data_IF_499809491641
#
_entry.id   IF_499809491641
#
_cell.length_a   1.000
_cell.length_b   1.000
_cell.length_c   1.000
_cell.angle_alpha   90.00
_cell.angle_beta   90.00
_cell.angle_gamma   90.00
#
_symmetry.space_group_name_H-M   'P 1'
#
loop_
_entity.id
_entity.type
_entity.pdbx_description
1 polymer ?
#
# COMPACT_ATOMS: atom_id res chain seq x y z
N UNK A 1 24.65 5.92 -16.76
CA UNK A 1 23.69 6.63 -16.39
C UNK A 1 22.95 6.12 -15.28
N UNK A 2 22.29 7.08 -14.41
CA UNK A 2 21.89 6.38 -12.88
C UNK A 2 20.35 5.61 -14.07
N UNK A 3 19.76 4.16 -13.01
CA UNK A 3 18.80 4.03 -13.61
C UNK A 3 17.75 4.96 -12.56
N UNK A 4 16.52 5.04 -13.45
CA UNK A 4 15.35 5.79 -12.77
C UNK A 4 15.06 5.04 -12.09
N UNK A 5 14.52 5.37 -10.82
CA UNK A 5 14.24 4.69 -9.28
C UNK A 5 12.35 5.02 -9.26
N UNK A 6 11.55 4.42 -8.79
CA UNK A 6 10.49 4.67 -8.21
C UNK A 6 9.69 3.68 -7.50
N UNK A 7 10.06 3.73 -6.29
CA UNK A 7 9.51 2.75 -5.37
C UNK A 7 7.51 2.90 -4.91
N UNK A 8 7.25 2.08 -5.48
CA UNK A 8 5.75 2.14 -5.23
C UNK A 8 5.14 1.94 -3.84
N UNK A 9 6.08 1.74 -2.60
CA UNK A 9 6.14 1.64 -0.95
C UNK A 9 6.22 3.16 -0.59
N UNK A 10 6.83 4.21 -0.97
CA UNK A 10 6.77 5.37 -0.44
C UNK A 10 6.28 7.16 -1.85
N UNK A 11 6.50 6.39 -3.04
CA UNK A 11 6.36 7.53 -4.21
C UNK A 11 5.08 7.55 -4.01
N UNK A 12 4.50 8.62 -4.19
CA UNK A 12 3.13 9.30 -4.74
C UNK A 12 2.87 8.79 -5.87
N UNK A 13 1.29 7.72 -5.85
CA UNK A 13 1.17 7.02 -7.05
C UNK A 13 -0.59 6.35 -6.86
N UNK A 14 -1.37 6.36 -5.55
CA UNK A 14 -2.18 5.67 -4.84
C UNK A 14 -3.05 7.50 -4.93
N UNK A 15 -4.41 7.17 -5.54
CA UNK A 15 -4.99 9.04 -5.51
C UNK A 15 -5.96 8.75 -3.79
N UNK A 16 -5.67 9.65 -3.08
CA UNK A 16 -6.54 9.99 -1.87
C UNK A 16 -7.23 11.06 -1.54
N UNK A 17 -8.61 10.80 -0.92
CA UNK A 17 -9.04 12.06 -0.07
C UNK A 17 -8.76 12.21 1.76
N UNK A 18 -7.51 12.77 1.60
CA UNK A 18 -7.34 12.98 2.91
C UNK A 18 -7.70 13.66 4.03
N UNK A 19 -8.34 12.87 5.06
CA UNK A 19 -9.88 13.86 5.96
C UNK A 19 -9.15 14.83 6.47
N UNK A 20 -8.04 14.33 7.25
CA UNK A 20 -7.38 15.64 8.16
C UNK A 20 -7.19 16.60 7.42
N UNK A 21 -6.51 17.01 6.00
CA UNK A 21 -6.32 17.94 5.24
C UNK A 21 -7.61 18.79 4.29
N UNK A 22 -8.30 17.84 3.70
CA UNK A 22 -9.81 18.00 3.36
C UNK A 22 -9.16 18.15 1.79
N UNK A 23 -7.82 17.54 1.51
CA UNK A 23 -7.26 17.56 -0.11
C UNK A 23 -7.42 15.97 -0.68
N UNK A 24 -7.36 16.43 -1.69
CA UNK A 24 -7.05 15.18 -2.95
C UNK A 24 -5.66 15.39 -3.23
N UNK A 25 -4.62 13.82 -2.97
CA UNK A 25 -3.41 14.37 -3.32
C UNK A 25 -3.28 12.27 -3.67
N UNK A 26 -1.90 11.64 -3.61
CA UNK A 26 -1.44 10.74 -3.91
C UNK A 26 -0.35 10.31 -2.71
N UNK A 27 -0.31 9.04 -2.34
CA UNK A 27 0.18 8.94 -1.47
C UNK A 27 1.25 7.33 -1.68
N UNK A 28 2.31 6.74 -0.92
CA UNK A 28 2.43 5.20 -1.61
C UNK A 28 1.80 4.25 -0.60
N UNK A 29 2.28 2.77 -1.13
CA UNK A 29 1.34 1.80 -0.53
C UNK A 29 1.75 1.87 1.19
N UNK A 30 2.95 2.04 1.83
CA UNK A 30 2.98 2.25 3.34
C UNK A 30 2.01 3.27 3.67
N UNK A 31 1.91 4.51 3.41
CA UNK A 31 0.81 5.53 4.13
C UNK A 31 -0.06 5.45 3.69
N UNK A 32 -0.64 4.59 2.73
CA UNK A 32 -2.38 4.21 2.52
C UNK A 32 -2.71 3.23 3.28
N UNK A 33 -1.95 2.05 3.65
CA UNK A 33 -2.44 1.35 5.05
C UNK A 33 -1.91 1.53 5.82
N UNK A 34 -0.84 2.09 6.42
CA UNK A 34 -0.79 2.96 8.00
C UNK A 34 -1.94 3.43 8.34
N UNK A 35 -2.31 4.90 7.44
CA UNK A 35 -3.52 6.23 7.28
C UNK A 35 -4.83 5.47 6.54
N UNK A 36 -4.74 4.26 7.11
CA UNK A 36 -6.11 3.79 6.35
C UNK A 36 -7.99 4.13 7.24
N UNK A 37 -7.44 4.70 8.00
CA UNK A 37 -8.67 5.13 8.56
C UNK A 37 -9.02 6.94 8.77
N UNK A 38 -7.84 7.47 7.86
CA UNK A 38 -8.01 8.86 7.36
C UNK A 38 -7.81 9.29 5.30
N UNK A 39 -8.01 8.06 5.39
CA UNK A 39 -7.65 8.42 3.73
C UNK A 39 -8.54 7.48 2.99
N UNK A 40 -9.63 8.34 2.29
CA UNK A 40 -10.47 7.90 1.34
C UNK A 40 -10.37 7.66 -0.02
N UNK A 41 -10.30 6.34 -0.26
CA UNK A 41 -9.50 5.92 -2.11
C UNK A 41 -10.32 6.95 -2.88
N UNK A 42 -9.76 7.59 -3.89
CA UNK A 42 -10.15 8.94 -4.61
C UNK A 42 -10.01 8.20 -6.16
N UNK A 43 -10.25 7.12 -6.75
CA UNK A 43 -9.87 6.62 -8.35
C UNK A 43 -11.35 7.57 -9.24
N UNK A 44 -10.64 7.63 -10.26
CA UNK A 44 -11.46 8.22 -11.45
C UNK A 44 -12.29 7.11 -12.08
N UNK A 45 -11.87 6.03 -11.78
CA UNK A 45 -12.42 4.64 -12.65
C UNK A 45 -12.76 3.54 -11.67
N UNK A 46 -13.64 2.96 -11.97
CA UNK A 46 -14.17 1.89 -10.79
C UNK A 46 -13.25 0.72 -11.21
N UNK A 47 -13.03 0.18 -11.94
CA UNK A 47 -12.22 -1.13 -12.51
C UNK A 47 -10.74 -0.79 -11.84
N UNK A 48 -10.17 0.70 -12.08
CA UNK A 48 -8.78 0.39 -11.69
C UNK A 48 -8.91 0.42 -9.53
N UNK A 49 -9.96 1.20 -9.04
CA UNK A 49 -10.42 0.46 -8.00
C UNK A 49 -10.53 -1.03 -7.17
N UNK A 50 -10.57 -2.07 -8.31
CA UNK A 50 -11.04 -3.27 -8.02
C UNK A 50 -9.36 -3.60 -7.59
N UNK A 51 -8.33 -3.82 -8.70
CA UNK A 51 -7.15 -3.97 -9.04
C UNK A 51 -6.21 -3.55 -7.63
N UNK A 52 -6.19 -1.99 -7.38
CA UNK A 52 -5.46 -1.29 -6.05
C UNK A 52 -5.76 -2.43 -5.52
N UNK A 53 -7.38 -2.36 -4.86
CA UNK A 53 -7.78 -2.65 -3.26
C UNK A 53 -7.24 -4.33 -2.92
N UNK A 54 -7.57 -5.29 -3.68
CA UNK A 54 -6.49 -5.99 -3.60
C UNK A 54 -5.19 -6.18 -3.47
N UNK A 55 -4.57 -5.34 -4.20
CA UNK A 55 -3.15 -5.27 -4.18
C UNK A 55 -2.95 -4.80 -2.47
N UNK A 56 -3.80 -3.92 -1.89
CA UNK A 56 -3.71 -3.39 -0.82
C UNK A 56 -4.46 -4.56 0.63
N UNK A 57 -5.14 -5.07 0.40
CA UNK A 57 -5.67 -6.36 0.87
C UNK A 57 -4.68 -7.27 0.57
N UNK A 58 -4.02 -7.79 -0.38
CA UNK A 58 -2.56 -8.77 -0.06
C UNK A 58 -1.56 -8.17 0.69
N UNK A 59 -1.17 -7.11 0.58
CA UNK A 59 -0.05 -6.33 1.51
C UNK A 59 -0.65 -6.26 2.21
N UNK A 60 -1.73 -6.27 2.84
CA UNK A 60 -2.14 -6.05 4.54
C UNK A 60 -2.49 -7.83 4.90
N UNK A 61 -3.03 -8.31 4.35
CA UNK A 61 -2.76 -10.34 4.61
C UNK A 61 -1.43 -10.76 4.93
N UNK A 62 -0.36 -10.25 4.00
CA UNK A 62 0.87 -10.99 4.16
C UNK A 62 1.46 -10.58 5.41
N UNK A 63 0.90 -8.98 6.46
CA UNK A 63 1.73 -8.45 7.28
C UNK A 63 1.08 -9.03 8.46
N UNK A 64 -0.42 -8.17 8.42
CA UNK A 64 -1.29 -8.84 9.51
C UNK A 64 -2.78 -9.61 9.35
N UNK A 65 -2.11 -10.72 8.37
CA UNK A 65 -3.71 -11.42 7.90
C UNK A 65 -4.05 -12.39 8.99
N UNK A 66 -5.36 -11.90 9.46
CA UNK A 66 -5.95 -13.20 10.69
C UNK A 66 -5.94 -14.47 9.93
N UNK A 67 -5.23 -15.38 11.54
CA UNK A 67 -5.32 -16.79 10.84
C UNK A 67 -6.99 -17.43 11.69
N UNK A 68 -7.46 -16.53 12.49
CA UNK A 68 -8.85 -17.21 12.61
C UNK A 68 -10.11 -15.64 13.00
N UNK A 69 -11.31 -16.47 12.92
CA UNK A 69 -12.18 -15.32 13.23
C UNK A 69 -11.89 -14.25 14.70
N UNK A 70 -11.00 -14.85 15.58
CA UNK A 70 -11.33 -14.17 16.85
C UNK A 70 -9.97 -12.94 16.39
N UNK A 71 -8.95 -13.72 14.94
CA UNK A 71 -8.13 -12.33 14.95
C UNK A 71 -8.36 -11.47 14.21
N UNK A 72 -9.68 -12.20 13.16
CA UNK A 72 -9.95 -10.97 12.60
C UNK A 72 -11.02 -10.06 12.98
N UNK A 73 -12.22 -10.45 14.19
CA UNK A 73 -12.32 -9.48 15.19
C UNK A 73 -11.70 -8.75 16.03
N UNK A 74 -10.53 -9.36 16.36
CA UNK A 74 -9.32 -8.30 17.32
C UNK A 74 -9.28 -7.43 16.42
N UNK A 75 -9.04 -7.66 14.94
CA UNK A 75 -8.25 -6.60 14.08
C UNK A 75 -9.50 -5.43 14.11
N UNK A 76 -11.15 -5.77 14.03
CA UNK A 76 -11.72 -5.35 13.47
C UNK A 76 -12.33 -4.31 14.02
N UNK A 77 -11.41 -4.76 15.57
CA UNK A 77 -12.58 -3.99 16.64
C UNK A 77 -11.14 -2.30 16.81
N UNK A 78 -9.84 -3.03 16.00
CA UNK A 78 -8.86 -1.70 16.08
C UNK A 78 -9.23 -0.89 14.91
N UNK A 79 -9.13 0.38 15.36
CA UNK A 79 -8.92 1.71 14.62
C UNK A 79 -8.02 1.68 13.06
N UNK A 80 -6.53 1.43 13.81
CA UNK A 80 -6.08 1.80 12.79
C UNK A 80 -4.76 -0.01 12.83
N UNK A 81 -4.28 -0.32 11.60
CA UNK A 81 -3.17 -1.54 12.15
C UNK A 81 -2.30 -0.90 12.40
N UNK A 82 -1.61 -2.00 13.01
CA UNK A 82 0.23 -1.69 13.26
C UNK A 82 0.72 -1.30 12.01
N UNK A 83 1.57 -0.31 12.65
CA UNK A 83 2.39 0.84 11.46
C UNK A 83 3.76 0.04 11.23
N UNK A 84 3.78 -0.04 12.62
CA UNK A 84 5.54 -0.20 12.80
C UNK A 84 5.41 -2.04 12.14
N UNK A 85 4.88 -2.72 12.22
CA UNK A 85 4.92 -4.14 11.19
C UNK A 85 4.54 -4.11 9.52
N UNK A 86 3.80 -2.73 9.43
CA UNK A 86 3.54 -2.51 8.01
C UNK A 86 4.74 -1.62 7.34
N UNK A 87 5.51 -0.57 8.04
CA UNK A 87 6.89 -0.46 7.29
C UNK A 87 7.70 -1.05 7.53
N UNK A 88 7.88 -1.94 8.85
CA UNK A 88 8.71 -2.81 8.38
C UNK A 88 8.70 -3.64 7.27
N UNK A 89 8.01 -4.64 6.64
CA UNK A 89 7.26 -5.26 5.95
C UNK A 89 7.48 -4.76 4.62
N UNK A 90 7.01 -3.41 3.94
CA UNK A 90 7.53 -2.77 3.03
C UNK A 90 9.27 -2.74 3.05
N UNK A 91 9.62 -2.25 3.95
CA UNK A 91 11.35 -1.83 3.72
C UNK A 91 12.05 -3.05 4.02
N UNK A 92 11.63 -4.12 3.86
CA UNK A 92 12.13 -5.70 4.04
C UNK A 92 11.85 -5.76 2.07
N UNK A 93 11.16 -5.52 1.17
CA UNK A 93 10.30 -5.59 -0.12
C UNK A 93 10.44 -4.59 -0.80
N UNK A 94 11.37 -3.48 -0.41
CA UNK A 94 11.36 -2.19 -0.96
C UNK A 94 11.65 -2.33 -2.56
N UNK A 95 13.05 -3.32 -2.48
CA UNK A 95 14.13 -3.79 -3.93
C UNK A 95 13.26 -4.77 -5.13
N UNK A 96 11.87 -4.70 -4.54
CA UNK A 96 10.68 -5.87 -5.23
C UNK A 96 9.67 -4.91 -5.62
N UNK A 97 9.83 -3.52 -5.20
CA UNK A 97 8.05 -2.62 -5.21
C UNK A 97 8.95 -1.46 -6.01
N UNK A 98 9.96 -1.44 -6.46
CA UNK A 98 10.79 -0.59 -7.01
C UNK A 98 10.14 -1.05 -9.01
N UNK A 99 9.13 -0.15 -9.20
CA UNK A 99 8.90 -0.05 -10.58
C UNK A 99 9.84 -0.16 -11.91
N UNK A 100 10.64 0.44 -11.08
CA UNK A 100 11.88 0.26 -12.54
C UNK A 100 13.04 0.03 -12.10
N UNK A 101 13.37 -1.27 -10.88
CA UNK A 101 14.05 -2.13 -10.50
C UNK A 101 15.03 -2.99 -11.56
N UNK A 102 16.68 -2.51 -11.83
CA UNK A 102 17.08 -3.30 -12.70
C UNK A 102 17.00 -4.57 -13.17
N UNK A 103 16.61 -5.33 -12.22
CA UNK A 103 16.42 -6.72 -12.75
C UNK A 103 14.93 -7.13 -12.03
N UNK A 104 14.30 -6.80 -11.49
CA UNK A 104 12.98 -6.83 -10.45
C UNK A 104 12.11 -5.88 -10.49
N UNK A 105 12.08 -5.43 -11.91
CA UNK A 105 10.93 -4.53 -11.95
C UNK A 105 9.76 -4.61 -11.52
N UNK A 106 9.02 -4.13 -10.41
CA UNK A 106 7.77 -4.51 -10.16
C UNK A 106 6.50 -4.38 -11.24
N UNK A 107 5.74 -6.10 -10.91
CA UNK A 107 5.06 -6.40 -11.78
C UNK A 107 5.19 -6.26 -13.38
N UNK A 108 6.54 -6.41 -13.35
CA UNK A 108 7.32 -6.63 -15.00
C UNK A 108 7.75 -7.82 -14.81
N UNK A 109 7.85 -8.32 -16.12
CA UNK A 109 8.98 -8.84 -16.87
C UNK A 109 10.35 -8.11 -17.09
N UNK A 110 11.22 -8.44 -16.16
CA UNK A 110 12.83 -8.07 -16.09
C UNK A 110 12.90 -8.54 -17.90
N UNK A 111 13.88 -7.50 -18.56
CA UNK A 111 14.77 -7.72 -19.69
C UNK A 111 16.15 -8.47 -18.92
#
# INVERSE_FOLDING_TARGET
MPHPTFPLTTSPWIPVADLDTNSHREVGLTEALVRADRLVYSASHRSESIALLRLLAAALDAVCGPRSVEEWDAAWQTRTFDGGLITAYMDQWAHRLDLFHPEHPAFQCGV
#
